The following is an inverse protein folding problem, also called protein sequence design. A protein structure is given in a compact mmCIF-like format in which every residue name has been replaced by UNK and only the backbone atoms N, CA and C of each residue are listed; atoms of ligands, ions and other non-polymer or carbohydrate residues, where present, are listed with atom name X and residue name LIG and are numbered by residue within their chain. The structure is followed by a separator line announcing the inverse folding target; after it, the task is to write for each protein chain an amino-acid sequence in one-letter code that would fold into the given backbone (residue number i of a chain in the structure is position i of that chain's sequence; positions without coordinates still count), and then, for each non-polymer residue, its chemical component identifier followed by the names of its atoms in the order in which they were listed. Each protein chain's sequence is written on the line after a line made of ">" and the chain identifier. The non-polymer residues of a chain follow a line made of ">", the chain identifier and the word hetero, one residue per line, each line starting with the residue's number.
data_IF_293606995616
#
_entry.id   IF_293606995616
#
_cell.length_a   1.000
_cell.length_b   1.000
_cell.length_c   1.000
_cell.angle_alpha   90.00
_cell.angle_beta   90.00
_cell.angle_gamma   90.00
#
_symmetry.space_group_name_H-M   'P 1'
#
loop_
_entity.id
_entity.type
_entity.pdbx_description
1 polymer ?
#
# COMPACT_ATOMS: atom_id res chain seq x y z
N UNK A 1 10.40 -15.57 -7.65
CA UNK A 1 9.45 -14.83 -7.76
C UNK A 1 8.40 -15.94 -6.61
N UNK A 2 7.87 -15.18 -5.37
CA UNK A 2 6.91 -15.17 -4.58
C UNK A 2 5.25 -14.60 -5.07
N UNK A 3 4.25 -15.66 -4.60
CA UNK A 3 3.57 -15.12 -4.69
C UNK A 3 2.29 -15.54 -3.93
N UNK A 4 1.34 -14.46 -3.58
CA UNK A 4 0.55 -14.40 -2.14
C UNK A 4 -0.93 -14.56 -2.61
N UNK A 5 -1.92 -15.47 -2.68
CA UNK A 5 -3.77 -15.80 -2.64
C UNK A 5 -3.61 -15.67 -4.30
N UNK A 6 -4.84 -15.11 -4.96
CA UNK A 6 -5.54 -15.77 -5.82
C UNK A 6 -6.00 -14.71 -7.04
N UNK A 7 -5.46 -14.16 -8.17
CA UNK A 7 -5.55 -12.82 -9.02
C UNK A 7 -6.96 -12.27 -9.18
N UNK A 8 -7.70 -13.09 -9.42
CA UNK A 8 -9.16 -12.92 -9.48
C UNK A 8 -9.59 -12.54 -8.04
N UNK A 9 -9.33 -12.37 -7.09
CA UNK A 9 -9.75 -12.05 -5.76
C UNK A 9 -8.36 -10.85 -5.34
N UNK A 10 -7.15 -11.11 -4.57
CA UNK A 10 -6.06 -10.50 -4.52
C UNK A 10 -4.72 -11.71 -4.28
N UNK A 11 -4.37 -10.97 -5.17
CA UNK A 11 -2.56 -11.37 -4.73
C UNK A 11 -1.63 -10.51 -4.95
N UNK A 12 -0.66 -10.93 -4.25
CA UNK A 12 0.65 -10.20 -4.19
C UNK A 12 1.85 -10.47 -4.28
N UNK A 13 2.55 -9.96 -5.71
CA UNK A 13 3.94 -11.07 -6.22
C UNK A 13 5.21 -9.93 -5.70
N UNK A 14 6.05 -10.33 -5.04
CA UNK A 14 7.19 -9.83 -5.35
C UNK A 14 8.42 -10.96 -5.61
N UNK A 15 9.53 -10.24 -6.18
CA UNK A 15 11.02 -11.02 -6.32
C UNK A 15 12.41 -10.09 -6.12
N UNK A 16 13.07 -10.36 -5.84
CA UNK A 16 14.42 -9.26 -5.41
C UNK A 16 15.23 -9.86 -6.41
N UNK A 17 15.77 -8.40 -7.25
CA UNK A 17 16.46 -8.75 -8.16
C UNK A 17 18.09 -8.16 -7.58
N UNK A 18 18.95 -8.02 -8.52
CA UNK A 18 20.33 -6.97 -8.72
C UNK A 18 20.16 -5.95 -8.29
N UNK A 19 20.00 -5.43 -7.72
CA UNK A 19 20.18 -3.21 -7.55
C UNK A 19 21.02 -3.17 -8.83
N UNK A 20 20.65 -2.20 -9.90
CA UNK A 20 21.39 -1.78 -10.73
C UNK A 20 21.99 -0.36 -10.56
N UNK A 21 21.87 0.41 -9.71
CA UNK A 21 22.50 1.45 -9.01
C UNK A 21 23.75 1.20 -8.32
N UNK A 22 23.56 0.32 -7.63
CA UNK A 22 24.80 -0.26 -6.86
C UNK A 22 24.60 0.89 -5.76
N UNK A 23 23.54 0.97 -4.60
CA UNK A 23 22.97 1.48 -3.63
C UNK A 23 23.76 1.33 -2.20
N UNK A 24 23.44 1.95 -1.05
CA UNK A 24 23.72 1.11 0.08
C UNK A 24 23.18 -0.15 0.34
N UNK A 25 23.94 -1.25 1.24
CA UNK A 25 23.67 -2.42 1.01
C UNK A 25 22.36 -2.35 1.26
N UNK A 26 21.28 -1.72 2.65
CA UNK A 26 20.03 -1.41 2.88
C UNK A 26 18.90 -1.34 1.47
N UNK A 27 19.28 -0.37 0.51
CA UNK A 27 18.31 -0.66 -0.82
C UNK A 27 18.66 -1.37 -1.88
N UNK A 28 20.23 -2.41 -2.11
CA UNK A 28 20.48 -2.81 -2.70
C UNK A 28 19.70 -4.28 -2.12
N UNK A 29 19.94 -4.59 -1.32
CA UNK A 29 18.89 -5.49 -0.87
C UNK A 29 17.38 -5.77 -0.92
N UNK A 30 16.70 -4.74 -0.53
CA UNK A 30 15.41 -4.47 -0.99
C UNK A 30 15.44 -4.39 -2.41
N UNK A 31 16.10 -3.80 -3.24
CA UNK A 31 15.75 -4.14 -4.81
C UNK A 31 14.62 -5.48 -5.20
N UNK A 32 14.30 -4.61 -6.25
CA UNK A 32 12.92 -5.71 -6.55
C UNK A 32 12.04 -5.69 -7.50
N UNK A 33 11.06 -6.36 -8.14
CA UNK A 33 9.70 -6.11 -8.51
C UNK A 33 8.74 -6.29 -7.69
N UNK A 34 7.62 -5.84 -7.73
CA UNK A 34 6.17 -5.93 -6.78
C UNK A 34 5.02 -6.19 -7.35
N UNK A 35 4.01 -6.44 -7.68
CA UNK A 35 2.73 -6.73 -8.44
C UNK A 35 1.61 -6.59 -7.33
N UNK A 36 0.82 -5.85 -7.57
CA UNK A 36 -0.77 -6.24 -6.75
C UNK A 36 -1.50 -6.63 -7.40
N UNK A 37 -2.83 -7.72 -7.97
CA UNK A 37 -3.61 -7.60 -8.44
C UNK A 37 -4.92 -7.66 -7.51
N UNK A 38 -6.20 -7.19 -8.18
CA UNK A 38 -7.32 -6.82 -7.48
C UNK A 38 -8.58 -6.78 -8.22
N UNK A 39 -8.98 -8.07 -8.49
CA UNK A 39 -9.82 -8.40 -9.40
C UNK A 39 -9.35 -9.01 -10.85
N UNK A 40 -8.33 -9.27 -10.72
CA UNK A 40 -7.39 -9.50 -12.44
C UNK A 40 -6.74 -8.05 -12.80
N UNK A 41 -6.44 -7.10 -11.94
CA UNK A 41 -6.40 -6.21 -12.48
C UNK A 41 -4.70 -5.44 -11.46
N UNK A 42 -4.02 -5.66 -12.33
CA UNK A 42 -2.39 -5.59 -11.97
C UNK A 42 -2.38 -4.00 -11.97
N UNK A 43 -2.19 -3.87 -10.22
CA UNK A 43 -3.00 -1.73 -10.18
C UNK A 43 -1.31 -1.33 -10.38
N UNK A 44 -0.02 -1.64 -10.19
CA UNK A 44 0.91 -1.13 -10.26
C UNK A 44 1.79 -1.67 -12.12
N UNK A 45 0.83 -1.73 -12.97
CA UNK A 45 1.41 -1.72 -14.23
C UNK A 45 1.35 -0.01 -14.66
N UNK A 46 2.44 0.16 -15.30
CA UNK A 46 2.41 1.29 -16.26
C UNK A 46 3.14 1.02 -17.54
N UNK A 47 2.41 1.71 -18.30
CA UNK A 47 3.09 1.56 -19.52
C UNK A 47 4.11 3.38 -19.94
N UNK A 48 5.13 3.14 -19.84
CA UNK A 48 6.18 4.40 -20.11
C UNK A 48 7.10 4.13 -21.41
N UNK A 49 7.44 5.34 -22.19
CA UNK A 49 7.59 5.05 -23.44
C UNK A 49 7.14 4.36 -24.27
N UNK A 50 5.73 4.17 -24.56
CA UNK A 50 5.16 2.58 -25.17
C UNK A 50 5.46 1.20 -24.35
N UNK A 51 6.57 1.25 -23.54
CA UNK A 51 6.70 -0.16 -23.08
C UNK A 51 5.71 -0.58 -21.66
N UNK A 52 4.93 -1.50 -21.58
CA UNK A 52 4.69 -1.69 -20.25
C UNK A 52 5.97 -2.52 -19.58
N UNK A 53 5.45 -2.22 -18.32
CA UNK A 53 6.63 -2.19 -17.02
C UNK A 53 5.55 -2.71 -16.00
N UNK A 54 6.31 -3.24 -14.88
CA UNK A 54 5.82 -3.66 -13.90
C UNK A 54 6.77 -3.09 -12.81
N UNK A 55 5.96 -2.56 -11.72
CA UNK A 55 6.57 -1.75 -10.76
C UNK A 55 7.60 -2.68 -10.17
N UNK A 56 9.18 -1.52 -9.89
CA UNK A 56 10.48 -2.14 -9.86
C UNK A 56 11.50 -1.05 -9.04
N UNK A 57 11.51 -1.33 -7.50
CA UNK A 57 11.66 -0.43 -6.64
C UNK A 57 12.62 -1.10 -5.55
N UNK A 58 12.86 -0.36 -4.52
CA UNK A 58 13.27 -0.85 -2.95
C UNK A 58 12.11 -1.37 -2.18
N UNK A 59 12.03 -2.39 -2.33
CA UNK A 59 10.83 -3.49 -1.46
C UNK A 59 10.64 -3.05 -0.36
N UNK A 60 11.40 -2.13 0.46
CA UNK A 60 11.47 -1.88 1.62
C UNK A 60 10.74 -1.15 2.14
N UNK A 61 9.95 -0.08 1.32
CA UNK A 61 9.22 0.73 1.47
C UNK A 61 7.57 0.78 1.72
N UNK A 62 7.42 -0.48 0.78
CA UNK A 62 5.92 -1.09 0.63
C UNK A 62 5.94 -1.79 1.69
N UNK A 63 7.03 -2.55 2.23
CA UNK A 63 6.92 -3.50 3.43
C UNK A 63 7.03 -2.66 4.83
N UNK A 64 7.75 -1.39 4.97
CA UNK A 64 7.65 -0.23 6.02
C UNK A 64 6.48 -0.23 5.97
N UNK A 65 5.78 0.28 4.91
CA UNK A 65 4.32 0.73 5.09
C UNK A 65 3.47 0.27 5.65
N UNK A 66 3.00 -1.07 4.93
CA UNK A 66 2.41 -2.28 5.18
C UNK A 66 2.50 -2.50 6.54
N UNK A 67 3.72 -2.84 7.05
CA UNK A 67 4.16 -3.17 8.30
C UNK A 67 3.37 -2.20 9.56
N UNK A 68 3.82 -1.15 9.24
CA UNK A 68 3.41 0.33 10.29
C UNK A 68 1.93 0.21 10.18
N UNK A 69 1.18 0.20 8.88
CA UNK A 69 0.16 0.61 9.17
C UNK A 69 -1.14 -0.35 8.74
N UNK A 70 -0.68 -1.61 8.86
CA UNK A 70 -2.05 -2.57 9.26
C UNK A 70 -2.60 -2.61 9.70
N UNK A 71 -2.30 -2.38 10.98
CA UNK A 71 -3.30 -2.12 12.32
C UNK A 71 -4.45 -1.34 11.89
N UNK A 72 -4.01 0.00 11.04
CA UNK A 72 -5.20 1.26 10.67
C UNK A 72 -5.95 0.27 9.79
N UNK A 73 -5.45 -0.05 8.72
CA UNK A 73 -6.29 -0.72 7.16
C UNK A 73 -7.43 -1.74 7.86
N UNK A 74 -6.99 -2.76 8.71
CA UNK A 74 -7.66 -3.67 9.12
C UNK A 74 -8.65 -3.41 10.70
N UNK A 75 -8.17 -2.80 11.44
CA UNK A 75 -8.53 -2.30 12.77
C UNK A 75 -10.29 -1.01 12.13
N UNK A 76 -10.29 -0.25 13.36
CA UNK A 76 -11.24 0.73 13.22
C UNK A 76 -10.33 1.65 12.91
N UNK A 77 -10.24 2.68 12.05
CA UNK A 77 -10.19 3.75 12.13
C UNK A 77 -10.83 4.85 10.78
N UNK A 78 -12.15 5.75 11.28
CA UNK A 78 -12.55 6.30 10.45
C UNK A 78 -12.34 6.69 9.92
N UNK A 79 -12.64 7.06 8.27
CA UNK A 79 -12.41 8.55 7.28
C UNK A 79 -13.36 9.72 8.07
N UNK A 80 -12.56 10.71 8.52
CA UNK A 80 -12.55 12.23 8.22
C UNK A 80 -14.15 12.30 8.10
N UNK A 81 -14.42 12.83 7.46
CA UNK A 81 -15.41 12.98 6.26
C UNK A 81 -16.42 11.45 5.97
N UNK A 82 -17.27 10.66 6.77
CA UNK A 82 -17.55 9.37 6.71
C UNK A 82 -18.74 9.60 6.13
N UNK A 83 -19.14 9.19 4.76
CA UNK A 83 -20.36 8.76 4.32
C UNK A 83 -20.38 7.70 3.63
N UNK A 84 -21.69 6.79 4.32
CA UNK A 84 -22.15 5.90 4.21
C UNK A 84 -22.23 5.26 2.53
N UNK A 85 -23.03 6.05 1.89
CA UNK A 85 -23.25 6.26 0.29
C UNK A 85 -22.18 6.02 -0.34
N UNK A 86 -20.84 6.51 -0.48
CA UNK A 86 -19.78 7.22 -0.89
C UNK A 86 -19.13 6.01 -0.83
N UNK A 87 -18.30 5.55 -1.81
CA UNK A 87 -16.75 5.19 -1.87
C UNK A 87 -15.48 5.60 -1.83
N UNK A 88 -13.87 5.10 -1.21
CA UNK A 88 -13.26 6.13 -1.41
C UNK A 88 -12.70 7.13 -1.98
N UNK A 89 -13.00 7.02 -3.12
CA UNK A 89 -12.61 7.75 -4.19
C UNK A 89 -13.35 8.85 -4.29
N UNK A 90 -14.44 9.02 -3.98
CA UNK A 90 -15.65 9.81 -4.17
C UNK A 90 -15.51 10.79 -2.05
N UNK A 91 -15.42 9.89 -1.58
CA UNK A 91 -14.75 10.72 0.15
C UNK A 91 -13.80 11.03 -0.20
N UNK A 92 -12.82 10.90 -0.75
CA UNK A 92 -10.91 11.90 -1.35
C UNK A 92 -11.32 12.99 -1.77
N UNK A 93 -12.61 12.62 -2.89
CA UNK A 93 -12.12 13.67 -3.51
C UNK A 93 -13.24 14.87 -3.03
N UNK A 94 -14.42 14.58 -2.36
CA UNK A 94 -15.10 15.56 -1.35
C UNK A 94 -13.98 15.95 -0.91
N UNK A 95 -13.59 14.90 -0.07
CA UNK A 95 -12.84 15.70 1.19
C UNK A 95 -11.69 16.67 0.74
N UNK A 96 -10.82 16.42 -0.48
CA UNK A 96 -10.01 17.24 -1.01
C UNK A 96 -10.49 18.83 -1.68
N UNK A 97 -11.59 18.66 -1.94
CA UNK A 97 -12.61 20.38 -2.45
C UNK A 97 -13.44 20.69 -1.72
N UNK A 98 -13.48 20.27 -0.43
CA UNK A 98 -13.92 20.99 0.62
C UNK A 98 -13.55 22.29 0.95
N UNK A 99 -14.38 23.33 0.49
CA UNK A 99 -13.73 24.64 0.96
C UNK A 99 -14.13 24.95 2.35
N UNK A 100 -13.32 25.54 3.06
CA UNK A 100 -13.88 26.68 4.82
C UNK A 100 -13.61 27.82 4.52
N UNK A 101 -14.61 28.19 5.29
CA UNK A 101 -14.36 29.95 5.96
C UNK A 101 -13.27 30.05 6.67
N UNK A 102 -13.09 29.24 7.52
CA UNK A 102 -12.39 29.19 8.82
C UNK A 102 -10.73 28.57 8.59
N UNK A 103 -9.63 29.40 8.89
CA UNK A 103 -8.75 28.86 8.73
C UNK A 103 -8.12 27.70 9.63
N UNK A 104 -8.81 27.89 11.26
CA UNK A 104 -8.48 27.10 11.78
C UNK A 104 -9.07 25.35 11.78
N UNK A 105 -10.16 25.70 11.51
CA UNK A 105 -10.48 24.52 11.08
C UNK A 105 -10.34 23.89 9.77
N UNK A 106 -9.93 24.43 8.83
CA UNK A 106 -8.80 24.18 7.59
C UNK A 106 -7.85 23.66 8.04
N UNK A 107 -7.12 23.69 9.03
CA UNK A 107 -5.71 23.52 9.51
C UNK A 107 -6.16 22.07 10.30
N UNK A 108 -7.65 22.16 10.88
CA UNK A 108 -7.64 20.91 11.84
C UNK A 108 -8.02 19.57 11.17
N UNK A 109 -8.52 20.11 9.68
CA UNK A 109 -9.16 18.93 9.45
C UNK A 109 -7.88 18.21 8.00
N UNK A 110 -6.67 19.44 7.27
CA UNK A 110 -5.74 19.37 6.82
C UNK A 110 -5.04 18.07 7.32
N UNK A 111 -4.70 18.71 8.77
CA UNK A 111 -4.27 17.69 9.30
C UNK A 111 -4.83 15.89 9.75
N UNK A 112 -6.29 16.17 9.54
CA UNK A 112 -6.99 14.90 10.03
C UNK A 112 -6.78 14.23 8.85
N UNK A 113 -6.79 14.85 7.67
CA UNK A 113 -7.20 14.20 6.51
C UNK A 113 -5.86 13.48 5.83
N UNK A 114 -4.74 14.59 6.21
CA UNK A 114 -3.30 14.25 5.86
C UNK A 114 -2.73 12.67 6.59
N UNK A 115 -2.79 12.84 8.20
CA UNK A 115 -3.09 11.91 9.14
C UNK A 115 -3.22 10.71 8.65
N UNK A 116 -4.75 10.61 8.02
CA UNK A 116 -5.30 9.08 7.65
C UNK A 116 -5.03 8.45 6.50
N UNK A 117 -4.73 10.03 5.36
CA UNK A 117 -4.29 9.23 4.05
C UNK A 117 -2.92 8.76 4.16
N UNK A 118 -1.87 9.11 5.02
CA UNK A 118 -0.43 8.23 5.45
C UNK A 118 -0.75 7.14 5.87
N UNK A 119 -2.10 6.50 6.32
CA UNK A 119 -1.97 5.43 7.78
C UNK A 119 -2.96 4.65 6.36
N UNK A 120 -3.54 5.07 5.41
CA UNK A 120 -4.52 4.28 4.09
C UNK A 120 -3.65 4.39 2.35
N UNK A 121 -3.12 5.31 2.19
CA UNK A 121 -2.45 5.02 1.06
C UNK A 121 -1.21 4.93 1.13
N UNK A 122 -0.45 3.99 0.23
CA UNK A 122 0.65 3.56 -0.03
C UNK A 122 1.58 4.51 -0.37
N UNK A 123 1.03 5.53 -1.37
CA UNK A 123 2.37 6.63 -2.00
C UNK A 123 2.51 7.42 -1.29
N UNK A 124 1.77 7.89 -0.04
CA UNK A 124 3.07 8.49 1.03
C UNK A 124 4.29 7.93 0.81
N UNK A 125 5.10 7.10 0.83
CA UNK A 125 5.51 6.36 0.93
C UNK A 125 6.77 5.59 0.12
N UNK A 126 6.25 6.30 -1.03
CA UNK A 126 6.78 6.33 -2.48
C UNK A 126 8.64 5.67 -2.42
N UNK A 127 9.30 6.36 -1.87
CA UNK A 127 10.24 6.82 -2.04
C UNK A 127 10.88 6.99 -3.17
N UNK A 128 9.97 7.97 -3.79
CA UNK A 128 10.40 8.70 -5.50
C UNK A 128 10.04 7.29 -6.35
N UNK A 129 9.53 6.55 -6.11
CA UNK A 129 8.93 5.31 -7.14
C UNK A 129 7.81 5.79 -7.85
N UNK A 130 7.18 5.00 -9.36
CA UNK A 130 6.02 5.11 -9.52
C UNK A 130 5.43 4.09 -9.25
N UNK A 131 4.94 4.23 -8.15
CA UNK A 131 3.74 3.56 -7.32
C UNK A 131 2.62 3.68 -7.80
N UNK A 132 1.45 2.58 -8.15
CA UNK A 132 0.17 3.15 -7.83
C UNK A 132 -0.10 3.98 -6.82
N UNK A 133 -1.32 5.16 -6.76
CA UNK A 133 -1.92 5.64 -5.46
C UNK A 133 -2.98 4.68 -5.30
N UNK A 134 -3.03 3.58 -4.26
CA UNK A 134 -3.62 2.47 -3.87
C UNK A 134 -3.97 3.30 -2.11
N UNK A 135 -5.46 3.03 -2.06
CA UNK A 135 -5.55 3.20 -0.65
C UNK A 135 -6.50 1.82 -0.14
N UNK A 136 -6.92 1.76 1.00
CA UNK A 136 -7.44 0.18 1.81
C UNK A 136 -7.93 1.10 3.17
N UNK A 137 -9.28 0.82 2.68
CA UNK A 137 -10.28 1.18 3.61
C UNK A 137 -11.05 0.20 4.19
N UNK A 138 -11.48 -0.27 5.48
CA UNK A 138 -12.20 -0.99 6.28
C UNK A 138 -13.61 -0.54 6.54
N UNK A 139 -14.58 -1.17 5.42
CA UNK A 139 -16.19 -1.11 5.68
C UNK A 139 -16.64 -2.92 6.12
N UNK A 140 -17.02 -2.29 7.29
CA UNK A 140 -17.68 -3.93 7.93
C UNK A 140 -16.85 -4.82 7.83
N UNK A 141 -17.09 -5.96 7.52
CA UNK A 141 -16.47 -7.13 6.93
C UNK A 141 -15.77 -7.22 5.54
N UNK A 142 -15.39 -5.78 5.05
CA UNK A 142 -14.79 -5.60 4.01
C UNK A 142 -13.53 -4.88 3.90
N UNK A 143 -12.51 -5.23 2.99
CA UNK A 143 -11.66 -3.88 2.67
C UNK A 143 -12.15 -3.12 1.32
N UNK A 144 -12.05 -2.12 1.50
CA UNK A 144 -12.39 -1.75 0.45
C UNK A 144 -10.71 -0.87 0.07
N UNK A 145 -10.32 -1.21 -1.76
CA UNK A 145 -8.82 -1.30 -2.13
C UNK A 145 -9.35 -0.01 -3.59
N UNK A 146 -9.26 1.08 -3.09
CA UNK A 146 -9.74 1.56 -4.48
C UNK A 146 -8.09 2.56 -5.33
N UNK A 147 -8.21 2.81 -6.23
CA UNK A 147 -6.83 3.31 -6.90
C UNK A 147 -7.68 4.92 -7.88
N UNK A 148 -6.77 5.69 -8.00
CA UNK A 148 -6.56 7.10 -8.90
C UNK A 148 -5.23 7.48 -8.86
N UNK A 149 -5.04 7.30 -10.30
CA UNK A 149 -3.60 7.58 -10.83
C UNK A 149 -3.90 8.52 -11.89
N UNK A 150 -5.28 9.08 -11.88
CA UNK A 150 -5.46 9.85 -13.25
C UNK A 150 -5.20 11.13 -13.03
N UNK A 151 -4.29 11.92 -12.36
CA UNK A 151 -3.31 13.06 -12.34
C UNK A 151 -2.12 13.06 -12.57
N UNK A 152 -1.44 11.61 -12.63
CA UNK A 152 -0.11 12.25 -13.25
C UNK A 152 0.37 12.88 -14.33
N UNK A 153 0.52 13.95 -14.08
CA UNK A 153 1.46 14.98 -14.72
C UNK A 153 2.08 14.58 -15.83
N UNK A 154 2.55 13.28 -16.21
CA UNK A 154 3.62 12.69 -17.41
C UNK A 154 2.69 12.10 -18.34
N UNK A 155 2.19 12.99 -19.78
CA UNK A 155 2.45 12.31 -20.95
C UNK A 155 2.92 10.83 -21.26
N UNK A 156 3.52 10.93 -20.39
CA UNK A 156 4.80 9.27 -20.99
C UNK A 156 4.57 8.49 -20.36
N UNK A 157 3.90 8.29 -18.70
CA UNK A 157 3.55 7.25 -17.83
C UNK A 157 2.08 7.18 -18.27
N UNK A 158 1.60 5.96 -18.11
CA UNK A 158 -0.04 5.10 -17.98
C UNK A 158 -0.22 4.19 -17.39
N UNK A 159 -0.55 4.93 -16.09
CA UNK A 159 -1.33 3.20 -15.66
C UNK A 159 -2.34 2.47 -16.51
N UNK A 160 -2.31 1.02 -16.72
CA UNK A 160 -2.77 0.50 -17.32
C UNK A 160 -5.00 0.35 -16.67
N UNK A 161 -4.79 0.87 -15.51
CA UNK A 161 -5.57 1.13 -14.40
C UNK A 161 -5.73 2.16 -13.72
N UNK A 162 -6.07 3.46 -14.45
CA UNK A 162 -6.22 5.19 -13.84
C UNK A 162 -7.07 4.83 -12.65
N UNK A 163 -8.30 4.56 -12.43
CA UNK A 163 -9.24 4.52 -11.01
C UNK A 163 -10.39 3.85 -11.08
N UNK A 164 -10.33 3.55 -9.68
CA UNK A 164 -11.33 1.97 -9.60
C UNK A 164 -11.58 2.14 -8.07
N UNK A 165 -12.40 0.93 -7.79
CA UNK A 165 -12.94 0.43 -6.13
C UNK A 165 -13.07 -0.93 -6.56
N UNK A 166 -12.60 -1.55 -5.58
CA UNK A 166 -12.88 -2.82 -5.23
C UNK A 166 -13.12 -3.12 -3.96
N UNK A 167 -14.13 -4.22 -3.84
CA UNK A 167 -14.57 -4.85 -2.17
C UNK A 167 -13.55 -6.54 -2.02
N UNK A 168 -12.82 -6.32 -1.08
CA UNK A 168 -12.37 -7.68 -0.69
C UNK A 168 -12.52 -8.14 0.51
N UNK A 169 -13.19 -9.24 0.95
CA UNK A 169 -13.03 -9.73 2.29
C UNK A 169 -12.12 -9.68 3.25
N UNK A 170 -12.75 -9.35 4.27
CA UNK A 170 -11.33 -8.92 5.61
C UNK A 170 -11.06 -9.91 5.69
N UNK A 171 -10.98 -11.13 6.21
CA UNK A 171 -10.35 -12.07 6.62
C UNK A 171 -9.70 -12.50 5.31
N UNK A 172 -9.98 -12.53 3.89
CA UNK A 172 -9.18 -13.15 3.53
C UNK A 172 -7.53 -12.36 2.81
N UNK A 173 -8.44 -10.85 2.90
CA UNK A 173 -7.65 -9.86 3.09
C UNK A 173 -6.40 -9.81 3.88
N UNK A 174 -6.24 -10.02 5.43
CA UNK A 174 -5.82 -10.02 6.12
C UNK A 174 -4.98 -11.16 5.89
N UNK A 175 -5.31 -12.65 5.48
CA UNK A 175 -4.81 -13.80 5.25
C UNK A 175 -3.61 -13.85 4.25
N UNK A 176 -3.81 -12.95 3.33
CA UNK A 176 -2.77 -12.87 1.86
C UNK A 176 -1.71 -11.59 2.18
N UNK A 177 -2.31 -10.95 3.17
CA UNK A 177 -0.98 -9.40 3.39
C UNK A 177 -0.34 -9.94 4.37
N UNK A 178 -0.85 -10.97 5.61
CA UNK A 178 -0.39 -11.54 6.48
C UNK A 178 1.08 -12.53 5.75
N UNK A 179 0.61 -13.31 5.08
CA UNK A 179 1.46 -14.25 4.49
C UNK A 179 2.51 -13.83 3.44
N UNK A 180 2.28 -12.83 2.63
CA UNK A 180 3.00 -11.68 1.85
C UNK A 180 3.87 -10.87 3.30
N UNK A 181 3.71 -10.84 4.26
CA UNK A 181 4.52 -9.84 5.16
C UNK A 181 5.63 -10.86 6.03
N UNK A 182 4.99 -11.81 6.17
CA UNK A 182 5.81 -13.01 6.74
C UNK A 182 7.15 -13.24 6.33
N UNK A 183 6.62 -13.68 4.82
CA UNK A 183 8.12 -13.69 3.72
C UNK A 183 8.61 -13.08 3.27
N UNK A 184 8.11 -11.69 3.21
CA UNK A 184 9.30 -10.64 2.74
C UNK A 184 10.02 -10.30 3.89
N UNK A 185 9.54 -9.99 4.97
CA UNK A 185 10.38 -9.70 6.31
C UNK A 185 11.21 -10.14 6.48
N UNK A 186 10.87 -11.57 6.21
CA UNK A 186 11.94 -12.61 6.66
C UNK A 186 13.20 -12.47 5.58
N UNK A 187 12.67 -12.88 4.25
CA UNK A 187 13.82 -12.58 3.19
C UNK A 187 14.78 -11.91 3.43
N UNK A 188 14.47 -10.31 3.82
CA UNK A 188 14.77 -8.96 3.81
C UNK A 188 16.09 -9.57 5.41
N UNK A 189 15.26 -9.69 6.30
CA UNK A 189 16.39 -10.32 7.55
C UNK A 189 17.57 -11.05 6.90
N UNK A 190 16.98 -12.11 6.12
CA UNK A 190 17.80 -13.25 5.94
C UNK A 190 18.97 -12.65 4.86
N UNK A 191 18.55 -11.68 4.35
CA UNK A 191 19.48 -10.24 3.20
C UNK A 191 20.86 -10.35 3.91
N UNK A 192 20.67 -9.25 5.06
CA UNK A 192 21.26 -8.94 6.09
C UNK A 192 20.84 -8.67 7.57
N UNK A 193 20.85 -9.95 8.31
CA UNK A 193 20.84 -10.25 9.54
C UNK A 193 21.42 -9.44 10.63
N UNK A 194 22.10 -8.41 10.35
CA UNK A 194 22.71 -7.33 11.40
C UNK A 194 22.35 -6.16 10.84
N UNK A 195 21.04 -5.96 9.81
CA UNK A 195 20.41 -4.75 9.26
C UNK A 195 19.21 -4.50 10.52
N UNK A 196 19.68 -3.45 11.45
CA UNK A 196 18.67 -3.27 12.64
C UNK A 196 17.03 -2.61 12.02
N UNK A 197 17.07 -2.50 10.81
CA UNK A 197 15.64 -1.79 9.69
C UNK A 197 14.81 -3.09 9.78
N UNK A 198 16.05 -4.05 9.20
CA UNK A 198 14.79 -5.26 8.81
C UNK A 198 14.91 -5.81 9.74
N UNK A 199 15.87 -6.17 11.04
CA UNK A 199 14.96 -6.91 11.82
C UNK A 199 13.72 -6.36 12.67
N UNK A 200 14.06 -5.09 13.04
CA UNK A 200 12.48 -4.25 13.50
C UNK A 200 11.41 -4.58 13.03
N UNK A 201 11.44 -4.69 11.45
CA UNK A 201 10.41 -4.85 10.52
C UNK A 201 9.56 -6.18 11.17
N UNK A 202 10.25 -7.19 10.99
CA UNK A 202 10.06 -8.51 11.21
C UNK A 202 10.09 -8.51 12.55
N UNK A 203 10.44 -8.19 13.55
CA UNK A 203 10.13 -8.14 15.42
C UNK A 203 8.55 -7.27 15.51
N UNK A 204 8.14 -6.15 14.60
CA UNK A 204 7.02 -5.78 14.60
C UNK A 204 5.85 -6.05 13.95
N UNK A 205 6.08 -6.99 12.56
CA UNK A 205 4.96 -7.78 12.25
C UNK A 205 5.02 -9.29 12.89
N UNK A 206 5.66 -10.02 13.64
CA UNK A 206 5.80 -10.76 14.45
C UNK A 206 5.24 -10.54 15.37
N UNK A 207 4.98 -9.33 16.60
CA UNK A 207 4.34 -8.75 17.48
C UNK A 207 2.85 -8.61 17.02
N UNK A 208 2.52 -7.99 16.05
CA UNK A 208 1.51 -7.68 15.38
C UNK A 208 0.50 -9.20 15.40
N UNK A 209 1.22 -10.14 14.89
CA UNK A 209 0.44 -11.60 14.66
C UNK A 209 0.43 -12.57 15.62
N UNK A 210 0.90 -12.24 16.96
CA UNK A 210 0.72 -12.68 18.27
C UNK A 210 -0.17 -12.40 18.71
N UNK A 211 -0.67 -10.73 18.46
CA UNK A 211 -1.55 -9.74 19.31
C UNK A 211 -2.87 -10.27 18.71
N UNK A 212 -2.55 -10.73 17.11
CA UNK A 212 -3.64 -10.90 16.52
C UNK A 212 -4.84 -12.24 17.03
N UNK A 213 -3.61 -13.29 16.86
CA UNK A 213 -4.04 -14.99 17.62
C UNK A 213 -4.78 -14.97 18.73
N UNK A 214 -4.88 -13.64 19.48
CA UNK A 214 -5.89 -13.30 20.83
C UNK A 214 -6.60 -12.88 20.93
N UNK A 215 -6.93 -12.22 19.89
CA UNK A 215 -8.17 -10.97 20.21
C UNK A 215 -8.94 -10.47 18.51
N UNK A 216 -9.53 -11.65 18.02
CA UNK A 216 -9.86 -11.78 16.31
C UNK A 216 -10.58 -13.13 16.32
#
# INVERSE_FOLDING_TARGET
>A
MKKFGEKDKLQLIYNFKKDPFGESKYFSDSWGTFEIYVKNKDLCRVTMYGETRKYEWNLVYITEWLVYNLEYIIGYDPFPLFQSDKNLNDMLEIACNKEWEDDLEFDLWYGALHTWTRRHAWVSESGGSLISNVSFYRRGNKIEITWNNEEEGDLRIKYEYKKGTENIERKYFIEVICEFLANITEDLYQKDKNNKTFKELKEKFNFWLRCKENNW
#
